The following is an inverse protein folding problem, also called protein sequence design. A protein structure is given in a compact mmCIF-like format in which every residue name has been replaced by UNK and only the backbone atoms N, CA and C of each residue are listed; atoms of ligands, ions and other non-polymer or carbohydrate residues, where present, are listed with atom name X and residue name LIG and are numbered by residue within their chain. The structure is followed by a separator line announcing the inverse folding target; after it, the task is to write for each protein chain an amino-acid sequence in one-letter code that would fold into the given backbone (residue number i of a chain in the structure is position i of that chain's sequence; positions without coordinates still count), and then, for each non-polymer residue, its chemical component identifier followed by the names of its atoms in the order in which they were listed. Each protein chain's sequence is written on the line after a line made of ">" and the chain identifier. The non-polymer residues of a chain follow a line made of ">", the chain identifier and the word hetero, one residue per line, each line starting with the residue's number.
data_IF_094698652690
#
_entry.id   IF_094698652690
#
_cell.length_a   1.000
_cell.length_b   1.000
_cell.length_c   1.000
_cell.angle_alpha   90.00
_cell.angle_beta   90.00
_cell.angle_gamma   90.00
#
_symmetry.space_group_name_H-M   'P 1'
#
loop_
_entity.id
_entity.type
_entity.pdbx_description
1 polymer ?
#
# COMPACT_ATOMS: atom_id res chain seq x y z
N UNK A 1 5.07 -14.12 -3.99
CA UNK A 1 5.47 -13.52 -2.55
C UNK A 1 4.75 -12.42 -2.47
N UNK A 2 4.19 -12.42 -1.15
CA UNK A 2 2.58 -11.79 -0.66
C UNK A 2 2.64 -10.22 -1.49
N UNK A 3 1.32 -9.97 -1.90
CA UNK A 3 0.68 -8.56 -2.08
C UNK A 3 0.16 -8.03 -0.58
N UNK A 4 0.67 -6.95 -0.47
CA UNK A 4 -0.32 -6.49 1.04
C UNK A 4 -0.52 -5.09 0.98
N UNK A 5 -2.03 -4.92 0.89
CA UNK A 5 -2.48 -3.68 0.56
C UNK A 5 -2.72 -3.10 1.88
N UNK A 6 -2.12 -1.95 2.04
CA UNK A 6 -3.09 -0.97 3.35
C UNK A 6 -4.29 -0.52 2.66
N UNK A 7 -5.12 -0.81 3.56
CA UNK A 7 -6.69 0.36 2.93
C UNK A 7 -7.08 0.96 4.16
N UNK A 8 -7.49 2.28 3.64
CA UNK A 8 -7.97 3.07 5.23
C UNK A 8 -8.22 4.75 4.46
N UNK A 9 -8.97 5.48 5.42
CA UNK A 9 -8.89 7.22 4.73
C UNK A 9 -7.95 7.18 4.64
N UNK A 10 -7.55 8.85 4.19
CA UNK A 10 -6.55 9.70 4.61
C UNK A 10 -6.06 9.85 6.05
N UNK A 11 -4.49 9.69 6.32
CA UNK A 11 -4.56 10.11 7.58
C UNK A 11 -4.86 9.40 8.84
N UNK A 12 -4.84 8.22 8.18
CA UNK A 12 -5.24 6.93 9.37
C UNK A 12 -3.90 6.20 10.03
N UNK A 13 -2.86 6.57 9.66
CA UNK A 13 -1.77 5.89 9.82
C UNK A 13 -0.91 5.23 8.99
N UNK A 14 -1.70 4.71 7.64
CA UNK A 14 -1.19 3.31 7.14
C UNK A 14 0.16 3.36 6.70
N UNK A 15 1.18 4.22 6.10
CA UNK A 15 2.34 4.95 5.89
C UNK A 15 2.94 4.27 7.22
N UNK A 16 2.98 4.65 8.60
CA UNK A 16 3.38 4.53 10.31
C UNK A 16 3.37 3.03 10.14
N UNK A 17 1.95 2.08 9.76
CA UNK A 17 2.01 0.79 9.63
C UNK A 17 2.55 0.03 8.74
N UNK A 18 2.61 0.71 7.58
CA UNK A 18 3.42 0.02 6.48
C UNK A 18 4.93 -0.41 6.51
N UNK A 19 5.73 0.87 7.19
CA UNK A 19 6.89 0.71 7.70
C UNK A 19 7.35 -0.14 8.71
N UNK A 20 5.86 -0.18 10.34
CA UNK A 20 6.53 -1.34 11.04
C UNK A 20 6.15 -2.94 10.48
N UNK A 21 5.51 -2.76 9.71
CA UNK A 21 5.12 -4.19 9.06
C UNK A 21 6.37 -4.56 8.33
N UNK A 22 6.67 -3.64 7.32
CA UNK A 22 8.05 -3.73 6.88
C UNK A 22 9.27 -4.25 7.68
N UNK A 23 9.53 -3.44 8.74
CA UNK A 23 10.91 -3.69 9.83
C UNK A 23 10.57 -4.90 10.53
N UNK A 24 9.14 -5.38 10.43
CA UNK A 24 8.70 -6.82 11.27
C UNK A 24 9.25 -7.85 10.44
N UNK A 25 8.66 -7.11 9.00
CA UNK A 25 8.49 -8.72 7.94
C UNK A 25 10.32 -8.90 7.34
N UNK A 26 11.50 -8.17 7.48
CA UNK A 26 12.61 -8.38 7.33
C UNK A 26 13.04 -8.83 8.48
N UNK A 27 12.97 -8.53 9.37
CA UNK A 27 13.55 -8.87 10.92
C UNK A 27 12.93 -10.79 10.87
N UNK A 28 11.73 -10.89 10.78
CA UNK A 28 11.20 -12.19 10.61
C UNK A 28 11.60 -13.22 9.49
N UNK A 29 11.88 -12.66 7.86
CA UNK A 29 12.92 -13.52 7.38
C UNK A 29 14.49 -13.68 7.66
N UNK A 30 14.52 -12.74 8.36
CA UNK A 30 16.18 -12.89 8.50
C UNK A 30 16.44 -14.00 9.66
N UNK A 31 15.46 -14.22 10.55
CA UNK A 31 15.32 -14.94 11.77
C UNK A 31 15.15 -16.73 11.16
N UNK A 32 13.70 -16.50 10.13
CA UNK A 32 14.06 -17.77 9.73
C UNK A 32 14.15 -18.41 8.24
N UNK A 33 15.10 -17.43 7.72
CA UNK A 33 15.52 -17.28 6.57
C UNK A 33 16.10 -19.25 6.17
N UNK A 34 16.65 -20.00 7.25
CA UNK A 34 16.90 -21.49 6.69
C UNK A 34 15.63 -22.33 6.52
N UNK A 35 13.91 -22.05 7.84
CA UNK A 35 13.64 -22.87 7.85
C UNK A 35 12.50 -22.60 6.08
N UNK A 36 12.66 -21.25 6.16
CA UNK A 36 11.75 -20.86 4.78
C UNK A 36 12.50 -21.52 3.77
N UNK A 37 13.87 -21.22 3.56
CA UNK A 37 14.38 -22.25 2.67
C UNK A 37 14.30 -23.82 2.21
N UNK A 38 14.01 -23.99 3.61
CA UNK A 38 13.83 -25.52 3.64
C UNK A 38 12.66 -26.14 2.84
N UNK A 39 11.64 -24.98 3.16
CA UNK A 39 10.03 -25.10 2.78
C UNK A 39 10.21 -24.65 1.11
N UNK A 40 11.64 -24.27 0.30
CA UNK A 40 11.52 -24.06 -0.59
C UNK A 40 11.38 -22.13 -1.04
N UNK A 41 11.14 -21.23 0.61
CA UNK A 41 10.52 -20.03 -0.02
C UNK A 41 11.69 -19.05 0.10
N UNK A 42 12.00 -18.27 -0.36
CA UNK A 42 13.05 -17.44 -0.66
C UNK A 42 12.24 -16.21 -1.02
N UNK A 43 13.07 -15.33 0.17
CA UNK A 43 12.32 -13.99 0.31
C UNK A 43 13.76 -13.56 0.28
N UNK A 44 14.30 -12.15 -0.29
CA UNK A 44 15.43 -11.45 -1.10
C UNK A 44 14.71 -9.68 0.01
N UNK A 45 13.47 -9.25 -0.65
CA UNK A 45 13.70 -7.98 0.08
C UNK A 45 11.92 -7.94 0.28
N UNK A 46 12.26 -7.25 0.67
CA UNK A 46 10.20 -5.86 1.46
C UNK A 46 10.52 -4.86 1.03
N UNK A 47 9.31 -4.54 -0.07
CA UNK A 47 9.38 -3.05 -0.68
C UNK A 47 8.16 -2.38 -0.46
N UNK A 48 7.92 -1.02 0.11
CA UNK A 48 7.13 -0.24 0.33
C UNK A 48 6.96 0.30 -0.92
N UNK A 49 5.86 0.56 -1.91
CA UNK A 49 4.82 1.39 -2.76
C UNK A 49 4.17 2.72 -1.89
N UNK A 50 4.89 3.66 -1.85
CA UNK A 50 4.18 4.83 -1.20
C UNK A 50 4.02 5.72 -2.51
N UNK A 51 2.96 6.83 -1.84
CA UNK A 51 2.99 8.14 -2.91
C UNK A 51 4.35 8.91 -3.41
N UNK A 52 5.28 8.64 -2.03
CA UNK A 52 6.40 9.41 -2.25
C UNK A 52 7.37 9.03 -2.89
N UNK A 53 7.56 7.12 -3.20
CA UNK A 53 8.47 6.41 -4.38
C UNK A 53 7.31 6.49 -5.61
N UNK A 54 6.39 6.52 -5.71
CA UNK A 54 5.67 7.26 -7.14
C UNK A 54 5.26 8.58 -7.79
N UNK A 55 6.19 9.49 -7.00
CA UNK A 55 6.26 10.68 -7.33
C UNK A 55 5.18 11.40 -7.17
N UNK A 56 4.34 11.27 -6.29
CA UNK A 56 2.38 10.66 -6.91
C UNK A 56 2.47 12.25 -6.05
N UNK A 57 1.99 13.45 -6.59
CA UNK A 57 1.79 14.94 -6.34
C UNK A 57 0.12 14.70 -6.09
N UNK A 58 -0.36 14.50 -4.58
CA UNK A 58 -1.52 14.63 -3.83
C UNK A 58 -2.65 15.54 -4.45
N UNK A 59 -1.99 16.81 -4.77
CA UNK A 59 -3.09 17.91 -4.45
C UNK A 59 -3.64 17.77 -6.35
N UNK A 60 -2.94 17.22 -7.41
CA UNK A 60 -2.86 16.93 -8.60
C UNK A 60 -3.74 15.84 -8.87
N UNK A 61 -3.34 14.94 -8.54
CA UNK A 61 -3.82 13.27 -8.52
C UNK A 61 -5.80 12.99 -7.82
N UNK A 62 -5.57 14.07 -6.73
CA UNK A 62 -7.44 13.93 -6.24
C UNK A 62 -8.11 15.77 -7.00
N UNK A 63 -7.43 16.24 -7.88
CA UNK A 63 -8.07 17.75 -8.60
C UNK A 63 -9.27 17.10 -9.32
N UNK A 64 -8.94 15.82 -10.19
CA UNK A 64 -9.94 15.08 -10.72
C UNK A 64 -10.27 13.83 -10.56
N UNK A 65 -11.05 13.21 -11.27
CA UNK A 65 -11.67 11.75 -11.25
C UNK A 65 -10.73 11.17 -12.25
N UNK A 66 -10.13 11.78 -13.64
CA UNK A 66 -9.44 11.56 -14.65
C UNK A 66 -7.52 11.07 -13.68
N UNK A 67 -7.21 12.36 -13.60
CA UNK A 67 -6.07 12.52 -12.98
C UNK A 67 -6.34 10.70 -11.93
N UNK A 68 -6.97 10.99 -10.76
CA UNK A 68 -7.06 9.67 -10.45
C UNK A 68 -7.05 8.49 -10.55
N UNK A 69 -7.64 8.27 -11.68
CA UNK A 69 -7.54 7.12 -12.48
C UNK A 69 -6.57 6.95 -13.31
N UNK A 70 -5.88 8.21 -13.92
CA UNK A 70 -4.32 7.34 -14.20
C UNK A 70 -3.48 7.34 -13.68
N UNK A 71 -3.10 7.91 -12.17
CA UNK A 71 -2.63 7.63 -11.23
C UNK A 71 -2.86 5.88 -10.91
N UNK A 72 -4.20 5.22 -10.44
CA UNK A 72 -4.57 4.09 -10.42
C UNK A 72 -3.77 3.10 -11.44
N UNK A 73 -3.66 3.31 -12.88
CA UNK A 73 -3.53 2.63 -13.58
C UNK A 73 -1.78 2.89 -13.79
N UNK A 74 -1.23 3.84 -13.12
CA UNK A 74 0.49 3.43 -13.13
C UNK A 74 0.46 2.49 -11.97
N UNK A 75 0.18 2.79 -10.69
CA UNK A 75 -0.08 2.41 -9.45
C UNK A 75 0.09 1.04 -9.65
N UNK A 76 -0.92 0.61 -10.43
CA UNK A 76 -1.50 -0.86 -10.69
C UNK A 76 -0.03 -1.12 -11.72
N UNK A 77 0.35 -0.89 -12.34
CA UNK A 77 1.37 -1.31 -13.05
C UNK A 77 2.98 -1.32 -12.65
N UNK A 78 2.89 -0.13 -11.39
CA UNK A 78 4.33 -0.91 -10.73
C UNK A 78 4.03 -1.86 -9.78
N UNK A 79 3.03 -2.06 -9.32
CA UNK A 79 3.05 -3.00 -8.18
C UNK A 79 2.77 -4.17 -9.36
N UNK A 80 2.29 -4.67 -10.61
CA UNK A 80 2.85 -5.79 -11.47
C UNK A 80 4.32 -5.79 -11.33
N UNK A 81 5.00 -5.20 -12.21
CA UNK A 81 6.41 -5.15 -11.99
C UNK A 81 7.24 -5.76 -10.98
N UNK A 82 6.78 -5.24 -9.62
CA UNK A 82 7.41 -5.30 -8.29
C UNK A 82 7.10 -6.96 -7.90
N UNK A 83 5.93 -7.11 -8.07
CA UNK A 83 5.41 -8.57 -7.93
C UNK A 83 6.56 -10.15 -8.38
N UNK A 84 7.25 -10.24 -7.19
CA UNK A 84 8.02 -11.59 -7.99
C UNK A 84 7.88 -12.73 -6.92
N UNK A 85 8.70 -14.04 -7.10
CA UNK A 85 8.91 -15.00 -6.36
C UNK A 85 9.23 -14.47 -5.01
N UNK A 86 10.14 -13.39 -5.12
CA UNK A 86 11.13 -13.27 -3.96
C UNK A 86 10.85 -11.95 -3.20
N UNK A 87 9.91 -11.17 -3.60
CA UNK A 87 9.77 -9.92 -2.99
C UNK A 87 8.11 -10.12 -2.27
N UNK A 88 8.45 -9.51 -1.26
CA UNK A 88 7.20 -8.62 -0.18
C UNK A 88 6.72 -7.45 -0.88
N UNK A 89 5.94 -7.15 -1.66
CA UNK A 89 5.06 -5.77 -2.23
C UNK A 89 4.21 -5.17 -1.00
N UNK A 90 4.14 -4.18 -0.27
CA UNK A 90 3.02 -3.31 0.00
C UNK A 90 2.71 -2.02 -0.41
N UNK A 91 1.65 -2.19 -0.62
CA UNK A 91 0.81 -1.03 -1.62
C UNK A 91 0.57 0.23 -0.10
N UNK A 92 1.38 1.14 -0.01
CA UNK A 92 0.92 2.01 0.79
C UNK A 92 0.19 2.99 0.26
N UNK A 93 -1.12 2.84 -0.12
CA UNK A 93 -1.83 3.83 -0.97
C UNK A 93 -3.63 3.83 -0.26
N UNK A 94 -4.48 4.61 -0.60
CA UNK A 94 -5.66 4.78 0.04
C UNK A 94 -6.35 3.68 0.03
N UNK A 95 -6.22 2.97 -1.44
CA UNK A 95 -6.91 1.42 -1.82
C UNK A 95 -8.68 1.12 -1.55
N UNK A 96 -8.68 2.57 -1.27
CA UNK A 96 -10.23 2.66 -1.07
C UNK A 96 -11.33 1.62 -1.85
N UNK A 97 -11.08 2.25 -3.36
CA UNK A 97 -11.85 1.89 -4.03
C UNK A 97 -12.41 0.44 -4.59
N UNK A 98 -13.24 -0.75 -4.31
CA UNK A 98 -13.45 -1.78 -4.27
C UNK A 98 -13.14 -2.32 -5.34
N UNK A 99 -13.21 -1.92 -6.83
CA UNK A 99 -13.12 -2.05 -7.69
C UNK A 99 -11.70 -2.01 -8.11
N UNK A 100 -10.87 -1.02 -7.61
CA UNK A 100 -9.30 -1.27 -7.51
C UNK A 100 -8.65 -2.33 -7.03
N UNK A 101 -9.27 -2.64 -5.84
CA UNK A 101 -8.85 -3.54 -4.78
C UNK A 101 -8.87 -5.06 -5.58
N UNK A 102 -10.07 -5.04 -6.15
CA UNK A 102 -10.50 -6.76 -6.79
C UNK A 102 -9.15 -6.75 -8.20
N UNK A 103 -9.20 -5.75 -8.57
CA UNK A 103 -8.11 -5.35 -9.85
C UNK A 103 -6.66 -6.51 -9.64
N UNK A 104 -6.21 -5.60 -8.52
CA UNK A 104 -4.97 -5.93 -7.56
C UNK A 104 -4.79 -7.68 -7.14
N UNK A 105 -6.36 -7.77 -6.96
CA UNK A 105 -6.44 -8.94 -5.89
C UNK A 105 -6.30 -10.54 -7.36
N UNK A 106 -6.99 -10.12 -8.66
CA UNK A 106 -6.82 -10.76 -9.71
C UNK A 106 -5.28 -10.67 -10.45
N UNK A 107 -4.73 -9.57 -10.07
CA UNK A 107 -3.20 -9.75 -10.83
C UNK A 107 -2.20 -10.80 -9.48
N UNK A 108 -2.54 -10.60 -8.69
CA UNK A 108 -2.08 -11.47 -7.65
C UNK A 108 -2.40 -12.82 -7.94
N UNK A 109 -3.28 -13.60 -8.29
CA UNK A 109 -3.78 -14.40 -8.66
C UNK A 109 -2.91 -14.86 -9.92
N UNK A 110 -3.19 -14.09 -10.81
CA UNK A 110 -2.65 -14.60 -11.86
C UNK A 110 -0.90 -15.04 -11.63
N UNK A 111 -0.47 -14.02 -10.56
CA UNK A 111 0.99 -14.43 -10.55
C UNK A 111 1.03 -15.54 -9.35
N UNK A 112 -0.28 -16.16 -8.80
CA UNK A 112 0.05 -17.27 -8.55
C UNK A 112 0.58 -16.82 -6.19
N UNK A 113 0.48 -15.60 -6.21
CA UNK A 113 0.66 -15.01 -5.20
C UNK A 113 -0.37 -14.49 -4.33
N UNK A 114 -0.13 -15.07 -2.64
CA UNK A 114 -0.83 -14.59 -1.63
C UNK A 114 -0.98 -12.91 -1.65
N UNK A 115 -2.68 -12.79 -1.40
CA UNK A 115 -2.79 -11.80 -1.32
C UNK A 115 -3.65 -11.62 0.07
N UNK A 116 -3.79 -10.14 0.71
CA UNK A 116 -4.01 -9.62 1.93
C UNK A 116 -4.06 -8.38 1.76
N UNK A 117 -5.49 -7.89 2.87
CA UNK A 117 -5.45 -6.17 2.93
C UNK A 117 -5.35 -5.73 4.21
N UNK A 118 -4.73 -4.70 4.93
CA UNK A 118 -4.47 -4.55 5.93
C UNK A 118 -5.83 -2.73 6.17
N UNK A 119 -6.52 -2.93 6.72
CA UNK A 119 -7.37 -2.21 6.87
C UNK A 119 -7.10 -1.10 8.06
N UNK A 120 -6.68 -0.02 8.17
CA UNK A 120 -6.54 1.14 9.30
C UNK A 120 -7.81 1.59 9.75
N UNK A 121 -8.40 1.36 10.84
CA UNK A 121 -9.90 2.12 11.08
C UNK A 121 -9.50 2.79 12.18
N UNK A 122 -8.92 3.50 11.83
CA UNK A 122 -9.05 5.24 12.70
C UNK A 122 -10.51 5.70 12.58
N UNK A 123 -10.95 6.67 14.01
CA UNK A 123 -11.94 7.35 13.79
C UNK A 123 -11.79 8.18 13.02
N UNK A 124 -12.87 8.80 11.97
CA UNK A 124 -13.07 9.83 11.32
C UNK A 124 -12.27 11.36 11.82
N UNK A 125 -13.04 11.54 12.66
CA UNK A 125 -12.64 12.48 13.53
C UNK A 125 -11.31 12.75 14.38
N UNK A 126 -10.56 11.73 14.41
CA UNK A 126 -9.18 11.37 14.54
C UNK A 126 -8.53 11.44 13.78
N UNK A 127 -8.83 11.15 12.36
CA UNK A 127 -8.14 11.21 11.36
C UNK A 127 -8.14 12.83 10.77
N UNK A 128 -9.28 13.26 11.04
CA UNK A 128 -9.20 14.60 10.52
C UNK A 128 -8.45 16.17 11.57
N UNK A 129 -8.45 15.19 12.75
CA UNK A 129 -7.78 15.81 13.81
C UNK A 129 -6.13 15.90 13.08
N UNK A 130 -5.41 14.67 12.89
CA UNK A 130 -4.43 14.64 12.25
C UNK A 130 -4.08 15.01 10.96
N UNK A 131 -4.86 15.44 10.10
CA UNK A 131 -4.83 15.81 9.08
C UNK A 131 -4.56 17.66 8.63
N UNK A 132 -5.43 17.89 10.24
CA UNK A 132 -5.13 18.98 10.12
C UNK A 132 -4.07 19.75 10.83
N UNK A 133 -2.89 19.00 11.67
CA UNK A 133 -1.80 18.97 12.43
C UNK A 133 -1.17 18.69 11.76
N UNK A 134 -1.07 18.22 10.46
CA UNK A 134 0.31 18.34 9.06
C UNK A 134 0.44 19.83 8.62
N UNK A 135 1.31 20.37 8.77
CA UNK A 135 2.02 21.34 8.00
C UNK A 135 1.83 20.80 6.66
N UNK A 136 2.65 19.66 5.98
CA UNK A 136 3.22 19.74 5.23
C UNK A 136 2.22 18.44 4.36
N UNK A 137 1.62 18.86 2.70
CA UNK A 137 0.78 17.81 1.92
C UNK A 137 -0.07 16.85 2.63
N UNK A 138 -0.49 18.39 3.34
CA UNK A 138 -2.66 17.99 3.75
C UNK A 138 -3.52 17.62 2.85
N UNK A 139 -4.37 16.34 2.75
CA UNK A 139 -5.25 16.04 2.06
C UNK A 139 -6.39 17.77 1.83
N UNK A 140 -7.07 17.96 1.40
CA UNK A 140 -7.66 19.02 1.28
C UNK A 140 -9.39 18.43 1.58
N UNK A 141 -10.16 19.59 1.97
CA UNK A 141 -11.11 19.29 3.02
C UNK A 141 -12.33 18.56 2.03
N UNK A 142 -11.90 18.22 0.53
CA UNK A 142 -12.84 17.88 -0.31
C UNK A 142 -12.40 16.43 -0.53
N UNK A 143 -11.14 15.59 -0.16
CA UNK A 143 -10.82 14.39 -0.12
C UNK A 143 -11.54 13.76 1.36
N UNK A 144 -12.49 14.59 2.88
CA UNK A 144 -12.97 13.95 3.53
C UNK A 144 -14.52 13.87 3.40
N UNK A 145 -14.84 13.73 2.24
CA UNK A 145 -16.22 13.38 1.86
C UNK A 145 -16.42 11.98 1.46
N UNK A 146 -15.49 11.60 1.41
CA UNK A 146 -15.32 9.93 1.05
C UNK A 146 -15.12 9.09 2.47
#
# INVERSE_FOLDING_TARGET
>A
MPLVLMCGMPCTGKSTRAQQLQAWLEDYVAKNSSEMAAQGVVIKQVVILSDDVAEIDKFKTYASASEEKNCRASLYSAIERLLSRETIVISDWMNYIKGYRYQLYCSSKTMATPHCILYCGTPVETARAWNTARSDNSYDAATQVY
#
